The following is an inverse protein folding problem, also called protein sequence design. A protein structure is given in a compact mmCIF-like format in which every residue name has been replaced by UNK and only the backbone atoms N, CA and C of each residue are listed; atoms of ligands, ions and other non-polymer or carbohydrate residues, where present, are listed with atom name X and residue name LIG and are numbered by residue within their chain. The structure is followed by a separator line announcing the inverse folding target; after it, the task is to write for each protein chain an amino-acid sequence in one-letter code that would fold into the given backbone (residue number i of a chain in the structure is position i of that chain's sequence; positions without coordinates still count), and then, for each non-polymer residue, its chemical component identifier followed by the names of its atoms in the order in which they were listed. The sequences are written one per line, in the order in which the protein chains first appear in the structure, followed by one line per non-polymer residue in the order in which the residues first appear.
data_IF_561604400390
#
_entry.id   IF_561604400390
#
_cell.length_a   1.000
_cell.length_b   1.000
_cell.length_c   1.000
_cell.angle_alpha   90.00
_cell.angle_beta   90.00
_cell.angle_gamma   90.00
#
_symmetry.space_group_name_H-M   'P 1'
#
loop_
_entity.id
_entity.type
_entity.pdbx_description
1 polymer ?
#
# COMPACT_ATOMS: atom_id res chain seq x y z
N UNK A 1 -7.96 -3.53 -7.33
CA UNK A 1 -7.45 -2.76 -6.60
C UNK A 1 -7.00 -1.60 -6.83
N UNK A 2 -6.90 -0.54 -6.18
CA UNK A 2 -6.47 0.59 -7.12
C UNK A 2 -5.06 1.00 -6.64
N UNK A 3 -4.33 1.39 -7.67
CA UNK A 3 -2.63 1.66 -7.35
C UNK A 3 -1.92 2.01 -6.10
N UNK A 4 -2.75 2.74 -5.11
CA UNK A 4 -2.80 3.09 -3.95
C UNK A 4 -2.64 1.90 -2.89
N UNK A 5 -3.98 1.25 -2.91
CA UNK A 5 -4.02 0.23 -2.09
C UNK A 5 -3.08 -0.86 -2.52
N UNK A 6 -2.55 -1.09 -3.87
CA UNK A 6 -1.73 -1.89 -4.13
C UNK A 6 -0.16 -1.51 -3.39
N UNK A 7 0.25 -0.40 -3.72
CA UNK A 7 1.54 0.49 -2.82
C UNK A 7 1.20 0.02 -1.31
N UNK A 8 -0.13 0.46 -0.69
CA UNK A 8 -0.11 0.34 0.98
C UNK A 8 -0.03 -1.11 0.98
N UNK A 9 -0.58 -2.24 0.22
CA UNK A 9 -0.29 -3.54 0.10
C UNK A 9 1.44 -4.42 0.44
N UNK A 10 2.18 -3.40 -0.62
CA UNK A 10 3.44 -3.83 -0.78
C UNK A 10 4.16 -3.44 0.32
N UNK A 11 3.87 -2.12 1.02
CA UNK A 11 4.57 -1.63 2.07
C UNK A 11 3.98 -2.53 3.48
N UNK A 12 3.05 -3.22 3.70
CA UNK A 12 2.33 -4.13 4.32
C UNK A 12 3.07 -5.24 4.40
N UNK A 13 3.49 -5.90 3.33
CA UNK A 13 4.28 -7.09 3.30
C UNK A 13 5.40 -6.90 3.03
N UNK A 14 5.98 -5.96 2.93
CA UNK A 14 7.68 -6.07 3.39
C UNK A 14 7.92 -5.67 4.90
N UNK A 15 7.11 -4.79 5.66
CA UNK A 15 7.13 -4.90 6.94
C UNK A 15 6.84 -5.96 8.00
N UNK A 16 6.07 -6.22 7.39
CA UNK A 16 5.59 -8.18 7.68
C UNK A 16 6.76 -9.16 7.65
N UNK A 17 7.38 -9.16 6.26
CA UNK A 17 8.68 -9.75 6.07
C UNK A 17 9.80 -9.15 7.03
N UNK A 18 9.99 -7.95 7.02
CA UNK A 18 11.02 -7.58 7.97
C UNK A 18 10.84 -8.34 9.61
N UNK A 19 9.64 -7.99 10.22
CA UNK A 19 9.28 -8.43 11.16
C UNK A 19 9.41 -10.25 11.81
N UNK A 20 10.02 -10.78 10.81
CA UNK A 20 10.38 -11.84 10.34
C UNK A 20 11.59 -12.12 11.34
N UNK A 21 12.40 -11.12 11.47
CA UNK A 21 14.29 -11.01 11.64
C UNK A 21 13.76 -11.97 12.55
N UNK A 22 15.16 -12.86 13.29
CA UNK A 22 15.62 -13.32 13.64
C UNK A 22 17.29 -12.97 13.79
N UNK A 23 17.65 -12.83 15.64
CA UNK A 23 18.61 -13.04 15.78
C UNK A 23 19.48 -13.98 15.64
N UNK A 24 20.43 -14.32 15.06
CA UNK A 24 21.19 -15.05 15.34
C UNK A 24 22.50 -15.51 15.19
N UNK A 25 23.59 -16.13 16.41
CA UNK A 25 24.82 -16.12 17.00
C UNK A 25 25.36 -17.03 15.76
N UNK A 26 26.94 -16.52 15.40
CA UNK A 26 27.86 -17.40 14.15
C UNK A 26 28.33 -17.88 15.50
N UNK A 27 29.26 -19.26 15.01
CA UNK A 27 30.23 -19.59 15.82
C UNK A 27 31.14 -19.18 16.36
N UNK A 28 31.80 -17.87 15.65
CA UNK A 28 32.67 -16.87 16.82
C UNK A 28 31.79 -15.95 17.35
N UNK A 29 30.80 -16.02 17.75
CA UNK A 29 29.97 -15.26 18.48
C UNK A 29 29.47 -13.75 18.20
N UNK A 30 29.34 -13.61 16.93
CA UNK A 30 28.97 -12.54 16.25
C UNK A 30 27.64 -12.68 15.94
N UNK A 31 26.51 -11.82 16.13
CA UNK A 31 25.25 -11.49 15.97
C UNK A 31 25.00 -11.02 14.27
N UNK A 32 24.03 -11.67 13.88
CA UNK A 32 23.70 -11.53 12.56
C UNK A 32 22.27 -11.70 12.50
N UNK A 33 21.48 -11.18 11.80
CA UNK A 33 20.01 -11.07 11.30
C UNK A 33 19.68 -12.09 10.31
N UNK A 34 19.04 -12.81 10.97
CA UNK A 34 18.36 -13.91 9.55
C UNK A 34 16.59 -13.87 9.58
N UNK A 35 16.14 -13.39 8.18
CA UNK A 35 14.62 -13.64 7.96
C UNK A 35 14.50 -14.88 7.17
N UNK A 36 13.08 -14.85 7.23
CA UNK A 36 12.30 -16.36 7.07
C UNK A 36 11.00 -15.28 6.15
N UNK A 37 11.38 -14.21 5.27
CA UNK A 37 10.40 -13.74 4.45
C UNK A 37 9.18 -14.51 3.26
N UNK A 38 8.52 -14.18 3.76
CA UNK A 38 7.16 -14.15 2.13
C UNK A 38 7.29 -13.63 1.06
N UNK A 39 7.51 -12.61 1.26
CA UNK A 39 7.18 -11.69 -0.03
C UNK A 39 8.50 -11.19 -0.77
N UNK A 40 9.38 -10.28 0.16
CA UNK A 40 10.63 -9.47 -0.20
C UNK A 40 12.24 -10.54 -0.09
N UNK A 41 12.58 -10.43 -0.86
CA UNK A 41 14.59 -10.66 -0.36
C UNK A 41 14.80 -9.10 -0.10
N UNK A 42 14.30 -9.13 1.89
CA UNK A 42 14.98 -8.22 2.17
C UNK A 42 16.20 -7.95 2.51
N UNK A 43 17.10 -9.20 2.35
CA UNK A 43 18.48 -8.36 3.08
C UNK A 43 19.19 -7.98 1.59
N UNK A 44 18.42 -8.48 0.36
CA UNK A 44 19.13 -7.65 -1.03
C UNK A 44 18.33 -5.87 -1.01
N UNK A 45 16.98 -6.36 -0.31
CA UNK A 45 16.70 -4.65 -0.34
C UNK A 45 17.78 -3.90 0.71
N UNK A 46 17.57 -4.68 2.01
CA UNK A 46 18.26 -3.49 2.76
C UNK A 46 19.99 -3.54 2.57
N UNK A 47 20.71 -4.64 2.31
CA UNK A 47 21.68 -3.78 1.68
C UNK A 47 21.45 -2.93 0.36
N UNK A 48 20.70 -2.92 -0.96
CA UNK A 48 20.94 -1.81 -1.79
C UNK A 48 21.24 -0.47 -1.27
N UNK A 49 19.34 -0.72 -0.17
CA UNK A 49 19.15 0.56 0.13
C UNK A 49 19.93 1.43 1.47
N UNK A 50 20.87 0.89 1.90
CA UNK A 50 21.77 1.37 3.39
C UNK A 50 20.65 1.31 4.26
N UNK A 51 19.69 0.00 4.48
CA UNK A 51 18.41 0.47 6.02
C UNK A 51 19.38 0.08 6.76
N UNK A 52 18.98 0.94 8.15
CA UNK A 52 19.90 0.86 9.33
C UNK A 52 18.23 -0.41 9.88
N UNK A 53 18.81 -1.21 10.45
CA UNK A 53 18.25 -2.66 11.18
C UNK A 53 17.25 -1.95 12.43
N UNK A 54 17.82 -1.14 12.71
CA UNK A 54 16.80 -0.57 14.03
C UNK A 54 15.53 0.26 13.75
N UNK A 55 14.80 -0.16 14.56
CA UNK A 55 13.49 0.95 14.55
C UNK A 55 12.73 0.91 12.89
N UNK A 56 12.88 -0.35 11.89
CA UNK A 56 12.17 -0.35 10.60
C UNK A 56 10.53 -0.32 11.05
N UNK A 57 9.96 0.85 10.71
CA UNK A 57 8.26 0.34 11.01
C UNK A 57 7.78 0.80 9.72
N UNK A 58 6.52 0.17 9.88
CA UNK A 58 5.37 0.25 8.61
C UNK A 58 5.51 1.66 7.91
N UNK A 59 5.49 2.54 8.45
CA UNK A 59 6.23 4.16 7.75
C UNK A 59 7.28 4.25 7.31
N UNK A 60 8.49 3.81 7.58
CA UNK A 60 9.71 3.24 6.96
C UNK A 60 9.53 2.26 5.67
N UNK A 61 9.04 1.81 5.63
CA UNK A 61 8.72 0.34 4.84
C UNK A 61 7.70 1.33 3.53
N UNK A 62 6.94 1.97 4.02
CA UNK A 62 6.24 3.03 2.50
C UNK A 62 7.57 3.90 1.90
N UNK A 63 8.09 4.62 2.89
CA UNK A 63 8.95 5.45 2.43
C UNK A 63 10.02 4.71 1.61
N UNK A 64 10.60 3.42 1.87
CA UNK A 64 11.04 2.69 1.01
C UNK A 64 10.30 1.94 -0.38
N UNK A 65 9.24 1.53 -0.44
CA UNK A 65 8.24 1.15 -1.47
C UNK A 65 8.13 2.67 -2.71
N UNK A 66 8.29 3.86 -1.77
CA UNK A 66 8.66 5.23 -2.61
C UNK A 66 9.77 5.26 -3.35
N UNK A 67 10.77 5.31 -2.13
CA UNK A 67 12.05 4.86 -3.09
C UNK A 67 12.45 4.12 -4.04
N UNK A 68 12.62 2.90 -4.07
CA UNK A 68 11.91 2.06 -5.03
C UNK A 68 11.43 2.45 -6.48
N UNK A 69 10.53 2.85 -6.04
CA UNK A 69 9.64 3.39 -7.22
C UNK A 69 10.44 4.85 -7.53
N UNK A 70 11.58 5.52 -7.14
CA UNK A 70 12.39 6.67 -8.11
C UNK A 70 10.93 7.92 -7.17
N UNK A 71 10.37 7.75 -6.40
CA UNK A 71 9.95 9.21 -5.31
C UNK A 71 10.53 9.22 -4.11
N UNK A 72 10.72 10.21 -3.69
CA UNK A 72 11.89 11.06 -2.20
C UNK A 72 10.91 10.39 -0.96
N UNK A 73 9.79 10.58 -1.53
CA UNK A 73 8.59 9.72 0.09
C UNK A 73 7.50 9.58 -0.37
N UNK A 74 6.53 8.41 0.52
CA UNK A 74 5.22 8.02 0.37
C UNK A 74 4.79 9.39 0.04
N UNK A 75 4.11 10.44 0.37
CA UNK A 75 3.10 11.33 -0.12
C UNK A 75 3.56 11.90 -1.56
N UNK A 76 5.03 11.44 -1.97
CA UNK A 76 4.85 12.05 -2.91
C UNK A 76 4.09 10.83 -4.40
N UNK A 77 4.55 9.35 -3.93
CA UNK A 77 4.00 8.53 -4.76
C UNK A 77 2.50 8.37 -4.78
N UNK A 78 1.68 8.61 -3.58
CA UNK A 78 0.60 8.61 -3.42
C UNK A 78 -0.10 9.88 -4.32
N UNK A 79 0.25 11.03 -4.14
CA UNK A 79 -0.15 12.26 -5.31
C UNK A 79 0.12 12.00 -6.28
N UNK A 80 0.93 11.31 -6.98
CA UNK A 80 1.82 11.19 -8.36
C UNK A 80 0.43 11.23 -9.36
N UNK A 81 0.76 11.40 -10.69
CA UNK A 81 -0.24 11.63 -11.72
C UNK A 81 -0.55 9.85 -12.05
N UNK A 82 -1.94 9.56 -12.60
CA UNK A 82 -2.38 8.10 -13.17
C UNK A 82 -0.81 7.33 -13.77
N UNK A 83 -0.40 8.45 -14.72
CA UNK A 83 0.64 7.60 -15.46
C UNK A 83 1.62 7.07 -14.78
N UNK A 84 2.07 7.71 -13.70
CA UNK A 84 2.80 7.79 -13.01
C UNK A 84 3.05 6.57 -12.32
N UNK A 85 1.66 6.25 -11.51
CA UNK A 85 0.98 5.23 -10.71
C UNK A 85 1.26 3.73 -11.53
N UNK A 86 0.73 4.04 -12.58
CA UNK A 86 0.62 2.72 -13.59
C UNK A 86 1.77 2.53 -13.97
N UNK A 87 2.66 3.20 -13.94
CA UNK A 87 4.52 2.74 -14.39
C UNK A 87 5.26 2.40 -13.50
N UNK A 88 4.78 2.83 -12.24
CA UNK A 88 5.28 2.95 -10.74
C UNK A 88 4.71 1.06 -10.62
N UNK A 89 3.53 0.43 -10.78
CA UNK A 89 2.97 -0.18 -10.56
C UNK A 89 3.76 -1.48 -11.83
N UNK A 90 3.61 -1.44 -12.91
CA UNK A 90 3.82 -2.06 -13.57
C UNK A 90 5.69 -2.23 -13.37
N UNK A 91 6.35 -1.32 -12.96
CA UNK A 91 7.81 -1.73 -13.05
C UNK A 91 8.23 -3.10 -11.59
N UNK A 92 7.20 -2.54 -10.53
CA UNK A 92 7.16 -3.17 -9.27
C UNK A 92 6.60 -4.66 -9.62
N UNK A 93 5.87 -4.80 -10.22
CA UNK A 93 5.45 -6.12 -10.81
C UNK A 93 6.27 -7.10 -11.68
N UNK A 94 7.05 -6.37 -12.95
CA UNK A 94 7.83 -6.54 -13.68
C UNK A 94 9.38 -6.65 -13.51
N UNK A 95 10.03 -6.20 -12.02
CA UNK A 95 11.48 -6.33 -11.87
C UNK A 95 11.92 -7.58 -12.12
N UNK A 96 11.41 -8.94 -11.61
CA UNK A 96 12.06 -10.36 -12.83
C UNK A 96 12.61 -10.30 -14.42
N UNK A 97 11.67 -8.44 -15.06
CA UNK A 97 11.40 -8.80 -16.14
C UNK A 97 12.59 -7.68 -16.60
N UNK A 98 12.71 -6.85 -16.24
CA UNK A 98 12.72 -5.27 -16.04
C UNK A 98 12.84 -4.76 -14.98
N UNK A 99 14.69 -5.29 -14.27
CA UNK A 99 14.96 -4.51 -12.65
C UNK A 99 14.73 -3.05 -12.82
N UNK A 100 14.17 -2.50 -11.69
CA UNK A 100 14.38 -0.99 -10.92
C UNK A 100 15.51 -0.40 -11.61
N UNK A 101 16.35 -0.44 -11.47
CA UNK A 101 17.88 -0.19 -11.57
C UNK A 101 18.56 -0.18 -13.19
N UNK A 102 17.86 -0.80 -13.81
CA UNK A 102 18.11 -1.10 -15.30
C UNK A 102 16.36 -0.25 -16.31
N UNK A 103 16.08 -0.24 -15.58
CA UNK A 103 15.06 0.80 -16.30
C UNK A 103 15.41 2.53 -15.97
N UNK A 104 15.78 2.26 -15.13
CA UNK A 104 16.42 4.11 -14.56
C UNK A 104 17.85 4.36 -15.67
N UNK A 105 18.89 3.40 -15.50
CA UNK A 105 19.88 3.74 -16.42
C UNK A 105 18.99 3.87 -17.60
N UNK A 106 18.32 2.87 -18.23
CA UNK A 106 17.71 3.04 -20.05
C UNK A 106 17.47 4.39 -20.09
N UNK A 107 16.02 4.55 -19.13
CA UNK A 107 15.60 6.02 -19.29
C UNK A 107 16.68 7.40 -19.27
N UNK A 108 17.45 7.07 -18.54
CA UNK A 108 18.96 8.58 -18.44
C UNK A 108 19.23 8.21 -19.42
N UNK A 109 19.29 7.19 -20.44
CA UNK A 109 20.68 6.97 -21.36
C UNK A 109 19.46 7.70 -22.31
N UNK A 110 18.50 7.18 -22.94
CA UNK A 110 17.75 7.52 -24.07
C UNK A 110 17.24 9.10 -23.88
N UNK A 111 17.55 9.51 -22.96
CA UNK A 111 17.64 11.28 -22.37
C UNK A 111 18.50 11.96 -22.86
N UNK A 112 19.60 11.68 -22.82
CA UNK A 112 20.90 12.01 -23.15
C UNK A 112 21.17 12.00 -24.21
N UNK A 113 21.07 10.93 -24.97
CA UNK A 113 21.36 10.68 -26.33
C UNK A 113 20.43 11.88 -27.34
N UNK A 114 19.27 11.27 -27.20
CA UNK A 114 17.44 12.41 -27.63
C UNK A 114 17.89 13.94 -27.08
N UNK A 115 18.58 14.21 -25.71
CA UNK A 115 18.31 15.56 -25.41
C UNK A 115 17.13 15.95 -25.33
N UNK A 116 16.11 15.50 -24.28
CA UNK A 116 14.75 15.36 -24.01
C UNK A 116 14.65 14.67 -22.81
N UNK A 117 13.42 14.95 -22.04
CA UNK A 117 13.34 14.79 -20.72
C UNK A 117 11.71 13.68 -21.43
N UNK A 118 11.71 12.39 -20.53
CA UNK A 118 10.34 11.82 -20.76
C UNK A 118 9.41 12.26 -20.01
N UNK A 119 8.10 12.89 -20.60
CA UNK A 119 7.11 12.94 -19.88
C UNK A 119 6.33 11.48 -19.36
N UNK A 120 5.02 11.83 -18.30
CA UNK A 120 4.87 10.40 -18.15
C UNK A 120 4.39 9.55 -18.52
N UNK A 121 3.54 10.17 -19.30
CA UNK A 121 2.94 9.22 -20.51
C UNK A 121 3.16 8.56 -21.47
N UNK A 122 4.79 9.26 -22.12
CA UNK A 122 5.98 9.04 -23.00
C UNK A 122 6.41 7.80 -22.47
N UNK A 123 6.63 7.55 -20.95
CA UNK A 123 7.36 6.93 -20.43
C UNK A 123 6.81 6.09 -19.99
N UNK A 124 5.35 5.59 -19.97
CA UNK A 124 4.43 4.65 -19.48
C UNK A 124 4.65 3.74 -20.88
N UNK A 125 4.39 4.22 -21.83
CA UNK A 125 4.39 3.72 -22.92
C UNK A 125 5.05 2.91 -23.99
N UNK A 126 7.06 3.86 -23.43
CA UNK A 126 7.95 3.55 -23.76
C UNK A 126 7.94 1.66 -22.75
N UNK A 127 7.78 2.18 -21.60
CA UNK A 127 8.00 1.06 -20.72
C UNK A 127 7.18 -0.10 -21.02
N UNK A 128 5.66 -0.18 -21.75
CA UNK A 128 5.08 -1.32 -21.96
C UNK A 128 6.03 -1.21 -23.18
N UNK A 129 6.15 -0.89 -23.96
CA UNK A 129 6.77 -1.35 -25.54
C UNK A 129 7.75 -1.94 -25.12
N UNK A 130 8.88 -2.03 -24.12
CA UNK A 130 9.78 -2.66 -23.60
C UNK A 130 9.41 -3.75 -23.26
N UNK A 131 9.03 -4.10 -21.88
CA UNK A 131 7.72 -5.11 -21.72
C UNK A 131 7.33 -6.12 -22.50
N UNK A 132 6.55 -5.54 -23.81
CA UNK A 132 6.39 -6.52 -24.80
C UNK A 132 7.23 -7.27 -25.79
N UNK A 133 8.69 -6.70 -25.76
CA UNK A 133 9.95 -6.97 -26.66
C UNK A 133 10.71 -7.57 -25.41
N UNK A 134 10.73 -8.20 -24.24
CA UNK A 134 11.70 -8.67 -23.51
C UNK A 134 11.87 -9.65 -24.00
N UNK A 135 13.45 -9.81 -23.57
CA UNK A 135 14.04 -11.15 -24.24
C UNK A 135 14.39 -12.15 -22.52
N UNK A 136 13.67 -13.20 -22.77
CA UNK A 136 13.70 -13.75 -21.47
C UNK A 136 15.07 -14.45 -21.31
N UNK A 137 15.67 -14.54 -22.62
CA UNK A 137 17.49 -14.85 -22.21
C UNK A 137 18.14 -14.27 -21.61
N UNK A 138 17.83 -12.74 -21.48
CA UNK A 138 19.01 -12.00 -20.85
C UNK A 138 18.20 -12.20 -19.11
N UNK A 139 19.43 -13.09 -18.70
CA UNK A 139 19.31 -13.00 -16.84
C UNK A 139 19.98 -11.74 -16.44
N UNK A 140 18.77 -10.64 -15.85
CA UNK A 140 18.87 -9.85 -15.05
C UNK A 140 18.97 -10.16 -13.73
N UNK A 141 19.72 -9.82 -12.85
CA UNK A 141 19.98 -10.08 -11.31
C UNK A 141 20.40 -8.82 -10.53
N UNK A 142 19.73 -8.47 -9.27
CA UNK A 142 17.98 -9.06 -8.77
C UNK A 142 17.00 -8.76 -8.98
N UNK A 143 15.88 -8.69 -8.39
CA UNK A 143 14.77 -9.11 -7.81
C UNK A 143 14.61 -9.19 -6.78
N UNK A 144 13.75 -7.86 -6.39
CA UNK A 144 13.40 -7.86 -4.71
C UNK A 144 12.36 -9.10 -4.30
N UNK A 145 10.93 -9.29 -5.12
CA UNK A 145 10.20 -9.98 -5.25
C UNK A 145 10.79 -11.34 -5.37
N UNK A 146 10.42 -12.49 -3.97
CA UNK A 146 10.43 -13.78 -3.98
C UNK A 146 9.07 -14.48 -5.36
N UNK A 147 9.63 -15.76 -5.73
CA UNK A 147 9.21 -16.10 -7.08
C UNK A 147 7.94 -16.47 -6.81
N UNK A 148 7.12 -17.10 -5.31
CA UNK A 148 6.21 -17.23 -5.53
C UNK A 148 5.10 -15.81 -5.15
N UNK A 149 5.82 -15.22 -4.74
CA UNK A 149 4.82 -13.76 -4.46
C UNK A 149 4.89 -12.58 -5.51
N UNK A 150 5.78 -13.22 -6.59
CA UNK A 150 5.76 -12.75 -8.30
C UNK A 150 4.42 -13.97 -9.02
N UNK A 151 4.06 -14.99 -8.75
CA UNK A 151 3.08 -15.92 -9.05
C UNK A 151 1.72 -15.10 -8.82
N UNK A 152 1.74 -14.86 -7.04
CA UNK A 152 0.64 -14.48 -6.50
C UNK A 152 0.23 -13.18 -6.58
N UNK A 153 1.23 -12.41 -7.48
CA UNK A 153 0.77 -11.39 -8.16
C UNK A 153 0.10 -11.19 -9.70
N UNK A 154 0.64 -12.58 -10.36
CA UNK A 154 0.97 -12.03 -11.80
C UNK A 154 -0.76 -13.39 -12.06
N UNK A 155 -0.82 -13.98 -10.86
CA UNK A 155 -2.15 -15.16 -11.00
C UNK A 155 -3.41 -13.98 -11.35
N UNK A 156 -3.47 -12.99 -10.99
CA UNK A 156 -4.75 -11.98 -10.64
C UNK A 156 -4.92 -11.40 -12.56
N UNK A 157 -3.68 -11.81 -13.00
CA UNK A 157 -3.68 -11.39 -14.49
C UNK A 157 -3.92 -12.51 -15.48
N UNK A 158 -5.30 -12.75 -15.22
CA UNK A 158 -5.79 -13.65 -16.42
C UNK A 158 -6.28 -12.91 -17.11
N UNK A 159 -5.80 -13.28 -18.50
CA UNK A 159 -6.05 -12.50 -19.95
C UNK A 159 -7.55 -12.25 -20.48
N UNK A 160 -8.77 -11.80 -19.49
CA UNK A 160 -9.58 -10.91 -20.15
C UNK A 160 -9.41 -9.67 -20.31
N UNK A 161 -9.57 -8.86 -21.87
CA UNK A 161 -9.68 -7.49 -21.54
C UNK A 161 -10.43 -7.01 -20.64
N UNK A 162 -9.78 -5.75 -20.58
CA UNK A 162 -10.17 -4.88 -19.72
C UNK A 162 -11.56 -4.82 -19.49
N UNK A 163 -12.18 -5.03 -17.95
CA UNK A 163 -13.80 -5.28 -18.05
C UNK A 163 -13.85 -4.01 -17.57
N UNK A 164 -14.45 -3.01 -18.77
CA UNK A 164 -14.76 -1.77 -18.31
C UNK A 164 -15.69 -1.76 -17.58
N UNK A 165 -15.43 -1.37 -16.47
CA UNK A 165 -16.70 -1.18 -14.71
C UNK A 165 -17.65 -0.55 -15.36
N UNK A 166 -18.48 -0.92 -16.17
CA UNK A 166 -20.13 -0.55 -16.39
C UNK A 166 -20.15 0.14 -15.11
N UNK A 167 -20.51 1.43 -14.92
CA UNK A 167 -21.01 2.07 -14.15
C UNK A 167 -22.65 1.49 -13.46
N UNK A 168 -23.36 0.14 -14.43
CA UNK A 168 -24.43 -0.14 -14.15
C UNK A 168 -24.37 -1.94 -13.30
N UNK A 169 -23.20 -2.36 -13.11
CA UNK A 169 -23.26 -3.63 -12.30
C UNK A 169 -22.53 -3.24 -11.29
N UNK A 170 -22.26 -2.23 -10.27
CA UNK A 170 -21.81 -1.66 -9.34
C UNK A 170 -22.74 -2.50 -7.28
N UNK A 171 -22.77 -3.04 -7.03
CA UNK A 171 -23.68 -3.39 -5.93
C UNK A 171 -23.95 -2.49 -4.39
N UNK A 172 -25.25 -1.68 -5.32
CA UNK A 172 -25.71 -0.52 -4.27
C UNK A 172 -26.48 -1.15 -3.49
N UNK A 173 -26.28 -0.25 -2.41
CA UNK A 173 -26.78 -0.30 -1.09
C UNK A 173 -28.34 0.41 -1.25
N UNK A 174 -28.92 0.24 -1.11
CA UNK A 174 -30.67 0.90 -1.66
C UNK A 174 -31.75 1.20 -0.34
N UNK A 175 -30.87 0.37 0.50
CA UNK A 175 -32.00 0.52 2.04
C UNK A 175 -31.31 0.74 3.29
N UNK A 176 -32.13 1.38 4.48
CA UNK A 176 -31.21 1.34 5.66
C UNK A 176 -32.56 0.10 6.56
N UNK A 177 -32.29 -0.14 7.35
CA UNK A 177 -31.26 -0.20 8.07
C UNK A 177 -30.28 -1.37 7.04
N UNK A 178 -28.94 -1.71 6.82
CA UNK A 178 -28.20 -2.63 6.14
C UNK A 178 -28.53 -4.07 6.30
N UNK A 179 -28.68 -4.94 5.18
CA UNK A 179 -28.41 -5.74 5.49
C UNK A 179 -27.51 -7.19 6.93
N UNK A 180 -28.11 -8.03 7.33
CA UNK A 180 -27.30 -8.50 8.29
C UNK A 180 -25.47 -8.96 8.01
N UNK A 181 -25.45 -8.75 6.67
CA UNK A 181 -24.42 -10.00 5.81
C UNK A 181 -23.44 -8.53 5.83
N UNK A 182 -24.08 -7.25 5.27
CA UNK A 182 -23.17 -5.82 4.79
C UNK A 182 -22.76 -5.56 6.00
N UNK A 183 -23.91 -5.54 6.83
CA UNK A 183 -23.40 -4.76 8.28
C UNK A 183 -22.23 -5.60 9.07
N UNK A 184 -22.31 -6.53 8.75
CA UNK A 184 -21.10 -7.31 9.37
C UNK A 184 -19.70 -7.02 8.83
N UNK A 185 -19.80 -6.69 7.64
CA UNK A 185 -18.70 -6.70 6.85
C UNK A 185 -18.25 -5.17 7.01
N UNK A 186 -18.71 -4.24 6.70
CA UNK A 186 -18.91 -2.79 6.78
C UNK A 186 -18.32 -2.82 8.25
N UNK A 187 -18.50 -3.39 9.48
CA UNK A 187 -18.03 -3.50 10.88
C UNK A 187 -16.72 -3.97 10.54
N UNK A 188 -16.39 -5.03 10.75
CA UNK A 188 -15.02 -5.52 10.00
C UNK A 188 -13.66 -4.28 9.20
N UNK A 189 -14.27 -3.84 8.34
CA UNK A 189 -13.81 -2.96 7.54
C UNK A 189 -13.39 -1.68 8.15
N UNK A 190 -14.52 -0.83 9.53
CA UNK A 190 -14.76 0.10 9.90
C UNK A 190 -13.76 -0.06 11.13
N UNK A 191 -13.52 -0.80 11.79
CA UNK A 191 -12.61 -1.68 13.01
C UNK A 191 -11.09 -1.31 12.47
N UNK A 192 -11.11 -1.84 11.34
CA UNK A 192 -9.41 -2.22 10.54
C UNK A 192 -9.23 -0.79 10.08
N UNK A 193 -10.22 0.14 9.48
CA UNK A 193 -9.73 1.56 8.90
C UNK A 193 -9.35 2.48 10.63
N UNK A 194 -10.37 2.34 11.57
CA UNK A 194 -10.12 2.83 12.78
C UNK A 194 -8.68 2.55 12.99
N UNK A 195 -8.51 1.38 13.30
CA UNK A 195 -7.06 1.22 14.02
C UNK A 195 -5.98 1.43 13.15
N UNK A 196 -6.12 1.82 12.04
CA UNK A 196 -5.12 2.38 10.78
C UNK A 196 -5.34 4.17 10.86
N UNK A 197 -6.32 4.85 10.98
CA UNK A 197 -6.10 5.97 11.33
C UNK A 197 -5.74 6.34 13.13
N UNK A 198 -6.23 5.46 13.90
CA UNK A 198 -5.41 5.79 15.16
C UNK A 198 -4.18 5.01 15.60
N UNK A 199 -3.30 4.69 14.71
CA UNK A 199 -2.16 4.71 14.11
C UNK A 199 -1.08 5.82 13.42
N UNK A 200 -2.40 6.38 12.99
CA UNK A 200 -1.25 7.26 12.02
C UNK A 200 -1.25 8.55 12.88
N UNK A 201 -2.74 8.96 13.55
CA UNK A 201 -2.73 9.80 14.47
C UNK A 201 -1.79 10.72 15.59
N UNK A 202 -1.64 9.06 16.30
CA UNK A 202 -0.64 9.25 17.36
C UNK A 202 -1.18 9.77 18.25
N UNK A 203 -2.89 10.06 18.63
CA UNK A 203 -3.57 10.29 19.94
C UNK A 203 -2.59 10.53 21.28
N UNK A 204 -2.25 11.72 21.67
CA UNK A 204 -1.84 11.19 23.69
C UNK A 204 -2.35 10.12 24.56
N UNK A 205 -3.93 9.83 24.08
CA UNK A 205 -4.31 8.44 24.60
C UNK A 205 -4.82 7.63 23.75
N UNK A 206 -4.11 6.85 23.33
CA UNK A 206 -4.32 5.94 22.41
C UNK A 206 -5.53 4.68 22.80
N UNK A 207 -4.81 4.04 24.01
CA UNK A 207 -5.82 3.03 24.45
C UNK A 207 -7.11 4.11 25.17
N UNK A 208 -7.25 4.84 25.89
CA UNK A 208 -8.67 5.24 26.44
C UNK A 208 -9.61 5.65 24.47
N UNK A 209 -8.50 6.28 23.82
CA UNK A 209 -9.18 6.89 22.42
C UNK A 209 -9.98 5.42 21.65
N UNK A 210 -9.33 4.50 21.57
CA UNK A 210 -9.91 3.06 21.34
C UNK A 210 -11.16 2.23 22.11
N UNK A 211 -10.83 2.77 23.40
CA UNK A 211 -11.90 2.45 24.24
C UNK A 211 -13.73 3.01 24.03
N UNK A 212 -13.29 4.40 23.51
CA UNK A 212 -14.46 5.29 23.16
C UNK A 212 -15.09 5.03 21.67
N UNK A 213 -14.44 3.81 20.77
CA UNK A 213 -14.90 3.63 19.60
C UNK A 213 -15.74 2.59 19.45
N UNK A 214 -16.82 2.78 19.15
CA UNK A 214 -17.95 2.27 18.65
C UNK A 214 -18.64 1.79 16.90
N UNK A 215 -17.86 0.74 16.45
CA UNK A 215 -18.11 0.55 15.35
C UNK A 215 -19.60 0.44 14.22
N UNK A 216 -20.51 0.04 15.48
CA UNK A 216 -22.03 -0.16 15.24
C UNK A 216 -22.61 1.23 15.51
N UNK A 217 -22.38 2.03 16.33
CA UNK A 217 -22.76 3.48 16.51
C UNK A 217 -22.29 4.01 15.11
N UNK A 218 -21.15 4.14 14.91
CA UNK A 218 -20.13 5.30 13.88
C UNK A 218 -21.18 4.53 12.49
N UNK A 219 -21.16 3.45 11.76
CA UNK A 219 -22.08 3.02 10.76
C UNK A 219 -23.16 3.47 10.75
N UNK A 220 -24.21 3.12 11.96
CA UNK A 220 -25.46 3.91 12.26
C UNK A 220 -25.93 4.96 12.05
N UNK A 221 -24.63 5.95 12.63
CA UNK A 221 -24.89 7.53 12.18
C UNK A 221 -23.78 8.17 11.27
N UNK A 222 -23.60 7.24 10.09
CA UNK A 222 -22.59 7.76 9.11
C UNK A 222 -23.79 7.41 7.61
N UNK A 223 -24.30 6.55 7.88
CA UNK A 223 -25.07 6.49 6.42
C UNK A 223 -26.71 7.02 6.79
N UNK A 224 -27.07 7.63 5.71
CA UNK A 224 -28.67 8.30 6.20
C UNK A 224 -29.71 8.26 4.89
N UNK A 225 -31.14 8.34 4.77
CA UNK A 225 -31.84 7.84 3.60
C UNK A 225 -31.56 8.84 2.52
N UNK A 226 -31.31 9.99 2.39
CA UNK A 226 -30.37 10.92 1.59
C UNK A 226 -29.55 10.45 1.00
N UNK A 227 -28.65 9.77 1.17
CA UNK A 227 -27.08 8.94 0.72
C UNK A 227 -27.26 7.72 -0.06
N UNK A 228 -28.84 7.47 0.08
CA UNK A 228 -29.22 6.30 -1.27
C UNK A 228 -29.44 6.31 -2.24
N UNK A 229 -29.30 5.83 -3.29
CA UNK A 229 -29.00 4.72 -3.81
C UNK A 229 -27.08 4.86 -3.38
N UNK A 230 -26.37 4.07 -2.80
CA UNK A 230 -24.73 3.92 -2.35
C UNK A 230 -23.62 2.93 -3.56
N UNK A 231 -23.09 2.99 -3.76
CA UNK A 231 -21.73 2.06 -4.13
C UNK A 231 -21.34 1.58 -3.18
N UNK A 232 -21.33 -0.10 -2.94
CA UNK A 232 -20.50 -0.65 -1.60
C UNK A 232 -19.00 -0.04 -1.24
N UNK A 233 -18.33 -0.12 -2.79
CA UNK A 233 -16.91 0.33 -2.77
C UNK A 233 -17.13 1.65 -2.67
N UNK A 234 -17.59 2.75 -2.73
CA UNK A 234 -17.69 3.94 -2.55
C UNK A 234 -18.30 4.30 -0.89
N UNK A 235 -18.41 3.31 -0.36
CA UNK A 235 -19.30 3.52 0.99
C UNK A 235 -17.65 3.35 1.77
N UNK A 236 -16.93 2.01 1.41
CA UNK A 236 -15.67 1.92 1.86
C UNK A 236 -15.05 2.69 2.22
N UNK A 237 -14.36 3.71 0.51
CA UNK A 237 -13.81 4.71 0.44
C UNK A 237 -13.40 5.98 1.68
N UNK A 238 -15.16 5.98 2.08
CA UNK A 238 -15.47 7.02 2.67
C UNK A 238 -15.10 6.61 4.23
N UNK A 239 -15.13 5.88 4.47
CA UNK A 239 -14.42 5.38 5.68
C UNK A 239 -13.35 5.87 6.09
N UNK A 240 -12.31 5.98 5.54
CA UNK A 240 -10.90 6.43 6.02
C UNK A 240 -11.00 8.10 6.01
N UNK A 241 -11.75 8.45 5.23
CA UNK A 241 -12.35 9.79 5.21
C UNK A 241 -13.27 10.74 6.34
N UNK A 242 -14.27 10.01 7.01
CA UNK A 242 -14.93 10.13 8.28
C UNK A 242 -14.39 9.61 9.58
N UNK A 243 -13.20 8.69 9.77
CA UNK A 243 -13.33 8.30 10.63
C UNK A 243 -11.48 9.00 11.16
N UNK A 244 -10.71 9.72 9.80
CA UNK A 244 -10.06 10.93 10.32
C UNK A 244 -10.14 11.83 11.59
N UNK A 245 -11.65 11.99 11.28
CA UNK A 245 -12.23 13.62 11.80
C UNK A 245 -12.99 12.50 13.40
N UNK A 246 -13.53 11.63 13.53
CA UNK A 246 -13.90 11.07 13.99
C UNK A 246 -13.14 10.59 14.83
N UNK A 247 -12.04 10.19 14.63
CA UNK A 247 -10.97 9.77 15.45
C UNK A 247 -10.00 11.19 16.41
N UNK A 248 -10.26 11.81 15.61
CA UNK A 248 -9.63 13.11 16.50
C UNK A 248 -10.92 13.90 17.52
N UNK A 249 -11.76 13.53 17.72
CA UNK A 249 -12.89 13.66 17.96
C UNK A 249 -12.66 12.92 19.10
N UNK A 250 -13.03 11.40 19.30
CA UNK A 250 -12.67 10.45 20.55
C UNK A 250 -11.37 10.92 20.96
N UNK A 251 -9.90 11.12 20.22
CA UNK A 251 -8.86 11.82 21.18
C UNK A 251 -8.94 12.85 21.67
N UNK A 252 -9.58 14.07 21.47
CA UNK A 252 -9.97 14.65 22.46
C UNK A 252 -10.85 14.86 23.48
N UNK A 253 -11.91 13.78 23.75
CA UNK A 253 -12.66 13.07 24.49
C UNK A 253 -11.97 12.37 25.43
N UNK A 254 -11.10 11.65 25.14
CA UNK A 254 -10.30 10.79 25.97
C UNK A 254 -9.21 11.57 26.54
N UNK A 255 -8.48 12.57 26.14
CA UNK A 255 -7.53 13.89 26.45
C UNK A 255 -8.50 14.41 27.54
N UNK A 256 -9.81 14.52 27.62
CA UNK A 256 -10.33 15.56 28.57
C UNK A 256 -11.11 14.62 29.66
N UNK A 257 -11.21 13.25 29.64
CA UNK A 257 -11.96 12.48 30.63
C UNK A 257 -10.42 11.91 31.61
N UNK A 258 -9.37 11.98 31.28
CA UNK A 258 -7.58 11.94 31.89
C UNK A 258 -7.86 13.35 32.58
N UNK A 259 -7.68 14.10 31.90
CA UNK A 259 -7.77 15.70 32.68
C UNK A 259 -8.64 15.70 33.69
N UNK A 260 -9.96 15.14 33.57
CA UNK A 260 -10.90 15.34 34.70
C UNK A 260 -10.89 14.15 35.98
N UNK A 261 -10.00 13.39 35.63
CA UNK A 261 -9.90 12.40 36.78
C UNK A 261 -8.19 12.51 37.34
N UNK A 262 -7.58 13.33 36.78
CA UNK A 262 -6.78 13.95 37.91
C UNK A 262 -6.63 15.36 38.64
#
# INVERSE_FOLDING_TARGET
MNHIDFFKLQAKNLYRDYKTQKTVLNEDGESYSEYDPKFFDIDAIFEDYEIDLQGFSLMSAQHLVAKMLRFNKWSDLINATKPELELSRLRFINQNKIPLVEWDIQVAGVEREHDMVFDPDDELDYYKHCLSHYDESVIFYPTYLLEKSLEEMTDSESDEPPTVCDPETSVKITSLPLSDDDRAEFIEVANGVFDYVIERMEPLNPEPTRKLWDAEDFLDNLLNEEMLPIDREQLGTMFEHFLIAHVANLAAQADEMITKMN
#
